data_IF_877555376298
#
_entry.id   IF_877555376298
#
_cell.length_a   1.000
_cell.length_b   1.000
_cell.length_c   1.000
_cell.angle_alpha   90.00
_cell.angle_beta   90.00
_cell.angle_gamma   90.00
#
_symmetry.space_group_name_H-M   'P 1'
#
loop_
_entity.id
_entity.type
_entity.pdbx_description
1 polymer ?
#
# COMPACT_ATOMS: atom_id res chain seq x y z
N UNK A 1 -17.54 2.27 8.72
CA UNK A 1 -16.67 0.76 8.74
C UNK A 1 -17.42 -0.67 9.63
N UNK A 2 -16.84 -1.60 9.50
CA UNK A 2 -17.27 -2.60 10.41
C UNK A 2 -15.91 -2.54 11.10
N UNK A 3 -15.87 -3.38 11.66
CA UNK A 3 -14.71 -4.02 12.79
C UNK A 3 -14.58 -5.62 13.07
N UNK A 4 -13.30 -5.72 12.84
CA UNK A 4 -13.32 -7.39 13.39
C UNK A 4 -11.71 -7.46 14.25
N UNK A 5 -11.95 -8.37 15.03
CA UNK A 5 -10.69 -8.80 15.70
C UNK A 5 -9.66 -9.52 14.92
N UNK A 6 -8.48 -9.47 14.64
CA UNK A 6 -7.45 -10.57 14.26
C UNK A 6 -6.39 -10.41 14.72
N UNK A 7 -5.50 -11.32 15.10
CA UNK A 7 -3.86 -11.50 15.76
C UNK A 7 -4.09 -10.39 16.38
N UNK A 8 -4.84 -10.40 17.69
CA UNK A 8 -4.22 -9.24 18.52
C UNK A 8 -5.26 -8.10 18.73
N UNK A 9 -5.44 -7.49 17.04
CA UNK A 9 -5.70 -6.14 17.13
C UNK A 9 -6.98 -6.41 16.10
N UNK A 10 -8.11 -4.69 16.84
CA UNK A 10 -8.99 -4.97 15.93
C UNK A 10 -8.52 -3.90 14.76
N UNK A 11 -9.17 -4.57 13.40
CA UNK A 11 -9.20 -3.63 12.17
C UNK A 11 -10.67 -3.11 11.44
N UNK A 12 -10.91 -1.90 11.27
CA UNK A 12 -11.80 -1.37 10.72
C UNK A 12 -11.48 -2.21 8.71
N UNK A 13 -12.70 -2.83 8.72
CA UNK A 13 -12.87 -2.78 7.09
C UNK A 13 -14.72 -2.39 6.60
N UNK A 14 -14.65 -2.47 5.29
CA UNK A 14 -16.02 -2.16 4.48
C UNK A 14 -15.72 -3.13 3.24
N UNK A 15 -17.22 -3.88 3.24
CA UNK A 15 -17.16 -4.80 1.98
C UNK A 15 -18.53 -4.04 1.23
N UNK A 16 -18.26 -4.62 -0.60
CA UNK A 16 -19.16 -4.01 -1.22
C UNK A 16 -19.04 -4.92 -2.73
N UNK A 17 -20.31 -5.59 -3.40
CA UNK A 17 -20.70 -6.45 -4.01
C UNK A 17 -20.48 -7.29 -3.91
N UNK A 18 -20.41 -8.37 -5.05
CA UNK A 18 -20.49 -9.92 -4.95
C UNK A 18 -19.79 -10.53 -6.07
N UNK A 19 -19.52 -11.85 -5.76
CA UNK A 19 -18.69 -12.44 -7.01
C UNK A 19 -17.07 -13.07 -6.05
N UNK A 20 -16.28 -13.31 -6.66
CA UNK A 20 -14.72 -13.06 -6.70
C UNK A 20 -14.20 -12.00 -5.86
N UNK A 21 -13.58 -12.45 -4.36
CA UNK A 21 -13.03 -11.41 -3.85
C UNK A 21 -12.13 -10.77 -4.18
N UNK A 22 -12.08 -9.53 -4.18
CA UNK A 22 -10.62 -8.22 -4.18
C UNK A 22 -10.47 -7.52 -3.13
N UNK A 23 -9.37 -7.73 -2.46
CA UNK A 23 -9.36 -7.18 -1.44
C UNK A 23 -7.98 -6.48 -1.52
N UNK A 24 -8.36 -4.59 -1.29
CA UNK A 24 -7.58 -3.54 -1.25
C UNK A 24 -6.69 -3.38 -0.31
N UNK A 25 -5.08 -3.10 -0.66
CA UNK A 25 -4.69 -2.97 0.95
C UNK A 25 -3.73 -1.59 0.52
N UNK A 26 -4.06 -0.94 1.56
CA UNK A 26 -3.69 0.41 0.95
C UNK A 26 -2.12 0.97 1.53
N UNK A 27 -1.70 1.95 1.25
CA UNK A 27 0.02 2.37 0.96
C UNK A 27 0.17 3.06 2.10
N UNK A 28 1.23 3.93 2.95
CA UNK A 28 1.58 4.10 3.99
C UNK A 28 0.72 5.59 4.15
N UNK A 29 0.31 6.24 5.35
CA UNK A 29 -0.45 7.54 5.74
C UNK A 29 -1.76 7.96 5.13
N UNK A 30 -2.31 7.30 3.91
CA UNK A 30 -3.34 7.11 3.69
C UNK A 30 -4.38 6.20 3.68
N UNK A 31 -4.89 5.78 5.05
CA UNK A 31 -6.02 4.67 4.73
C UNK A 31 -6.99 4.36 3.72
N UNK A 32 -7.53 5.60 3.36
CA UNK A 32 -8.75 5.04 2.79
C UNK A 32 -8.72 5.27 1.27
N UNK A 33 -7.53 4.91 0.55
CA UNK A 33 -7.35 5.42 -0.25
C UNK A 33 -7.56 4.08 -1.91
N UNK A 34 -7.81 2.91 -1.31
CA UNK A 34 -8.97 2.49 -1.41
C UNK A 34 -10.91 2.21 -1.61
N UNK A 35 -10.97 3.73 -1.49
CA UNK A 35 -12.62 4.36 -1.76
C UNK A 35 -13.14 4.11 -2.56
N UNK A 36 -12.31 4.71 -4.07
CA UNK A 36 -12.60 5.10 -5.72
C UNK A 36 -13.26 3.49 -5.67
N UNK A 37 -12.31 2.40 -5.54
CA UNK A 37 -11.90 1.34 -6.30
C UNK A 37 -13.44 0.34 -5.93
N UNK A 38 -13.65 0.83 -4.23
CA UNK A 38 -14.79 0.07 -3.64
C UNK A 38 -15.98 0.55 -4.04
N UNK A 39 -16.23 1.81 -4.75
CA UNK A 39 -17.62 2.48 -5.36
C UNK A 39 -17.52 2.10 -6.62
N UNK A 40 -16.81 1.88 -7.19
CA UNK A 40 -16.63 1.68 -8.78
C UNK A 40 -17.25 0.45 -8.95
N UNK A 41 -18.59 1.07 -10.32
CA UNK A 41 -19.74 0.48 -10.53
C UNK A 41 -19.06 -0.85 -11.28
N UNK A 42 -18.07 -0.32 -12.58
CA UNK A 42 -17.08 -1.37 -12.72
C UNK A 42 -16.79 -2.67 -12.43
N UNK A 43 -16.37 -2.44 -10.81
CA UNK A 43 -15.58 -3.38 -10.26
C UNK A 43 -16.80 -3.98 -8.99
N UNK A 44 -17.67 -2.73 -8.47
CA UNK A 44 -18.68 -3.90 -7.21
C UNK A 44 -19.32 -4.44 -8.16
N UNK A 45 -19.92 -4.32 -9.27
CA UNK A 45 -21.19 -5.04 -9.84
C UNK A 45 -20.87 -6.28 -9.95
N UNK A 46 -19.31 -6.70 -10.20
CA UNK A 46 -18.73 -7.98 -10.87
C UNK A 46 -17.93 -8.86 -9.43
N UNK A 47 -17.37 -7.95 -8.48
CA UNK A 47 -16.68 -8.43 -7.44
C UNK A 47 -17.08 -8.01 -6.23
N UNK A 48 -16.80 -8.55 -5.12
CA UNK A 48 -16.91 -8.87 -3.53
C UNK A 48 -15.94 -7.74 -3.14
N UNK A 49 -15.56 -6.80 -3.35
CA UNK A 49 -14.70 -5.84 -3.27
C UNK A 49 -14.64 -5.49 -1.44
N UNK A 50 -13.26 -5.59 -0.78
CA UNK A 50 -12.90 -5.50 0.46
C UNK A 50 -11.82 -4.52 0.68
N UNK A 51 -12.28 -3.24 1.31
CA UNK A 51 -11.13 -2.41 1.93
C UNK A 51 -10.79 -2.93 3.45
N UNK A 52 -9.36 -2.62 3.81
CA UNK A 52 -9.20 -2.42 5.48
C UNK A 52 -8.39 -1.40 5.43
N UNK A 53 -8.68 -0.50 7.06
CA UNK A 53 -7.22 -0.41 6.95
C UNK A 53 -6.53 -1.22 8.50
N UNK A 54 -4.89 -0.81 7.58
CA UNK A 54 -3.74 -1.94 8.36
C UNK A 54 -3.50 -1.54 10.09
N UNK A 55 -3.65 -2.09 10.46
CA UNK A 55 -3.31 -1.82 12.24
C UNK A 55 -2.71 -0.27 12.42
N UNK A 56 -2.56 0.39 13.57
CA UNK A 56 -2.52 1.81 13.31
C UNK A 56 -3.59 2.65 12.79
N UNK A 57 -3.75 2.42 12.00
CA UNK A 57 -4.67 3.47 10.90
C UNK A 57 -5.82 3.52 11.42
N UNK A 58 -6.45 4.86 11.18
CA UNK A 58 -8.17 5.25 11.54
C UNK A 58 -8.68 4.68 12.89
N UNK A 59 -9.39 4.19 12.83
CA UNK A 59 -10.11 3.79 14.56
C UNK A 59 -9.70 2.13 14.72
N UNK A 60 -8.35 1.67 14.24
CA UNK A 60 -7.69 0.25 14.36
C UNK A 60 -7.03 0.51 15.56
N UNK A 61 -6.83 -0.77 16.50
CA UNK A 61 -6.00 -0.70 17.22
C UNK A 61 -4.74 0.37 17.24
N UNK A 62 -4.43 1.36 17.74
CA UNK A 62 -2.96 1.45 17.85
C UNK A 62 -1.53 1.18 17.95
N UNK A 63 -0.90 1.16 17.68
CA UNK A 63 0.42 0.69 17.86
C UNK A 63 1.09 1.45 18.22
N UNK A 64 2.11 0.59 18.91
CA UNK A 64 3.63 1.45 19.28
C UNK A 64 5.09 0.67 18.70
N UNK A 65 6.55 1.66 17.99
CA UNK A 65 7.01 1.18 17.47
C UNK A 65 6.77 0.34 16.02
N UNK A 66 8.07 -0.17 15.13
CA UNK A 66 8.06 -1.20 14.32
C UNK A 66 6.97 -1.99 13.90
N UNK A 67 6.01 -2.39 12.94
CA UNK A 67 5.25 -2.89 13.02
C UNK A 67 5.90 -4.14 11.59
N UNK A 68 6.02 -5.43 11.23
CA UNK A 68 6.64 -6.17 10.42
C UNK A 68 5.94 -6.39 9.45
N UNK A 69 6.35 -6.49 8.12
CA UNK A 69 5.49 -7.00 6.51
C UNK A 69 5.19 -8.11 6.48
N UNK A 70 5.58 -8.95 7.44
CA UNK A 70 4.91 -10.26 7.86
C UNK A 70 3.86 -10.29 8.54
N UNK A 71 3.97 -9.46 9.69
CA UNK A 71 2.77 -9.17 10.80
C UNK A 71 1.78 -8.78 9.91
N UNK A 72 1.81 -7.35 9.13
CA UNK A 72 0.83 -6.97 8.39
C UNK A 72 0.19 -7.78 7.59
N UNK A 73 0.85 -8.91 6.98
CA UNK A 73 0.69 -9.92 5.50
C UNK A 73 -0.76 -10.89 6.85
N UNK A 74 0.07 -10.96 7.76
CA UNK A 74 -0.90 -12.06 8.75
C UNK A 74 -2.28 -11.50 9.35
N UNK A 75 -2.02 -10.32 9.17
CA UNK A 75 -3.52 -9.26 9.43
C UNK A 75 -4.46 -9.45 8.18
N UNK A 76 -3.75 -9.20 6.98
CA UNK A 76 -4.57 -9.79 5.76
C UNK A 76 -5.53 -10.99 5.86
N UNK A 77 -4.24 -11.95 5.99
CA UNK A 77 -4.68 -13.44 5.68
C UNK A 77 -5.99 -13.82 6.73
N UNK A 78 -5.68 -12.90 7.90
CA UNK A 78 -6.64 -13.16 9.16
C UNK A 78 -7.82 -12.73 8.95
N UNK A 79 -8.23 -11.63 8.14
CA UNK A 79 -8.87 -10.71 7.74
C UNK A 79 -9.67 -11.50 6.69
N UNK A 80 -9.16 -12.28 5.64
CA UNK A 80 -9.51 -12.52 4.44
C UNK A 80 -10.40 -13.89 5.47
N UNK A 81 -9.91 -15.17 5.91
CA UNK A 81 -9.92 -15.99 6.60
C UNK A 81 -11.69 -15.79 7.66
N UNK A 82 -11.40 -14.27 8.11
CA UNK A 82 -12.56 -14.06 9.11
C UNK A 82 -13.58 -13.48 8.32
N UNK A 83 -13.91 -13.40 7.21
CA UNK A 83 -14.56 -12.83 6.34
C UNK A 83 -14.87 -14.33 5.07
N UNK A 84 -14.62 -15.42 5.63
CA UNK A 84 -15.24 -16.57 4.86
C UNK A 84 -14.68 -16.39 3.82
N UNK A 85 -13.23 -16.08 3.30
CA UNK A 85 -12.97 -15.63 1.69
C UNK A 85 -11.63 -16.56 1.78
N UNK A 86 -11.43 -17.59 1.11
CA UNK A 86 -10.29 -18.99 0.79
C UNK A 86 -9.76 -17.86 -0.24
N UNK A 87 -9.87 -17.30 -1.24
CA UNK A 87 -9.23 -17.09 -1.93
C UNK A 87 -9.40 -15.52 -2.62
N UNK A 88 -8.12 -14.45 -3.16
CA UNK A 88 -8.70 -13.32 -3.44
C UNK A 88 -7.81 -12.96 -4.25
N UNK A 89 -7.87 -11.72 -5.60
CA UNK A 89 -7.25 -10.77 -5.97
C UNK A 89 -6.83 -9.87 -5.01
N UNK A 90 -5.24 -10.00 -4.96
CA UNK A 90 -4.86 -8.61 -3.90
C UNK A 90 -4.44 -7.43 -4.67
N UNK A 91 -4.60 -6.15 -4.53
CA UNK A 91 -5.04 -5.09 -4.92
C UNK A 91 -3.70 -4.01 -4.29
N UNK A 92 -2.56 -3.74 -4.35
CA UNK A 92 -1.78 -2.86 -2.93
C UNK A 92 -1.63 -1.35 -3.89
N UNK A 93 -1.09 -0.99 -3.28
CA UNK A 93 -0.46 0.30 -3.48
C UNK A 93 0.75 0.60 -2.83
N UNK A 94 1.77 1.28 -2.97
CA UNK A 94 3.22 1.78 -2.48
C UNK A 94 3.55 1.03 -1.44
N UNK A 95 3.82 1.30 -0.25
CA UNK A 95 3.91 0.79 1.09
C UNK A 95 3.52 -0.87 1.10
N UNK A 96 2.21 -1.03 0.62
CA UNK A 96 1.61 -2.00 0.95
C UNK A 96 1.81 -3.52 0.10
N UNK A 97 2.62 -2.73 -1.56
CA UNK A 97 3.10 -3.95 -2.24
C UNK A 97 4.33 -4.98 -1.31
N UNK A 98 5.04 -4.72 -0.54
CA UNK A 98 5.73 -5.47 0.31
C UNK A 98 4.64 -6.60 1.39
N UNK A 99 3.91 -5.44 1.74
CA UNK A 99 2.62 -6.71 2.00
C UNK A 99 2.10 -7.40 1.18
N UNK A 100 1.42 -7.26 0.19
CA UNK A 100 1.01 -8.47 -0.64
C UNK A 100 1.82 -9.28 -1.40
N UNK A 101 3.15 -8.47 -1.71
CA UNK A 101 4.08 -9.71 -1.81
C UNK A 101 4.59 -10.57 -0.98
N UNK A 102 4.65 -10.32 0.22
CA UNK A 102 4.82 -11.35 1.43
C UNK A 102 3.09 -12.24 1.50
N UNK A 103 2.10 -12.01 1.75
CA UNK A 103 1.24 -12.36 1.86
C UNK A 103 1.28 -14.31 0.74
N UNK A 104 1.51 -13.41 -0.56
CA UNK A 104 1.78 -14.27 -1.87
C UNK A 104 2.92 -15.31 -1.62
N UNK A 105 3.83 -14.62 -0.94
CA UNK A 105 5.18 -15.80 -0.60
C UNK A 105 4.63 -16.95 0.57
N UNK A 106 3.59 -16.19 1.56
CA UNK A 106 3.72 -17.06 2.94
C UNK A 106 2.65 -18.12 3.07
N UNK A 107 1.50 -17.66 2.09
CA UNK A 107 0.38 -17.97 1.83
C UNK A 107 -0.71 -18.07 0.22
N UNK A 108 0.22 -18.05 -0.79
CA UNK A 108 0.06 -18.28 -2.35
C UNK A 108 -1.39 -19.33 -2.40
N UNK A 109 -2.21 -20.11 -1.55
CA UNK A 109 -3.22 -20.39 -1.72
C UNK A 109 -4.19 -19.75 -1.65
N UNK A 110 -4.15 -18.37 -0.67
CA UNK A 110 -5.02 -17.25 -0.70
C UNK A 110 -5.09 -16.03 -1.42
N UNK A 111 -4.02 -16.42 -2.66
CA UNK A 111 -4.08 -15.19 -3.62
C UNK A 111 -4.43 -15.71 -4.88
N UNK A 112 -5.24 -15.22 -5.99
CA UNK A 112 -5.90 -15.32 -6.97
C UNK A 112 -4.79 -14.54 -7.91
N UNK A 113 -4.81 -13.63 -7.44
CA UNK A 113 -3.43 -12.68 -8.87
C UNK A 113 -3.37 -11.91 -7.97
N UNK A 114 -1.76 -10.89 -8.45
CA UNK A 114 -1.26 -9.26 -7.81
C UNK A 114 -1.27 -8.37 -8.33
N UNK A 115 -2.24 -7.07 -7.57
CA UNK A 115 -2.08 -6.08 -8.82
C UNK A 115 -1.19 -4.81 -7.79
N UNK A 116 0.12 -4.59 -8.69
CA UNK A 116 1.01 -4.06 -8.06
C UNK A 116 1.05 -2.34 -8.52
N UNK A 117 0.15 -1.34 -7.58
CA UNK A 117 0.11 0.02 -8.29
C UNK A 117 1.55 0.38 -7.40
N UNK A 118 2.16 0.85 -7.81
CA UNK A 118 4.09 1.42 -7.60
C UNK A 118 4.39 1.08 -6.35
N UNK A 119 4.63 -0.22 -5.92
CA UNK A 119 4.95 -0.71 -4.77
C UNK A 119 6.24 0.14 -4.56
N UNK A 120 6.83 0.03 -2.92
CA UNK A 120 8.09 0.46 -2.89
C UNK A 120 8.84 -0.47 -1.95
N UNK A 121 9.57 -1.72 -2.51
CA UNK A 121 10.39 -2.22 -2.22
C UNK A 121 11.36 -1.79 -2.06
N UNK A 122 11.68 -0.94 -1.01
CA UNK A 122 13.11 -0.35 -0.65
C UNK A 122 14.13 -0.98 -0.88
N UNK A 123 13.74 -2.58 -0.24
CA UNK A 123 14.70 -3.49 0.47
C UNK A 123 15.37 -4.56 -0.88
N UNK A 124 15.04 -4.30 -1.78
CA UNK A 124 15.02 -4.93 -3.21
C UNK A 124 16.47 -4.86 -3.68
N UNK A 125 16.21 -3.47 -3.77
CA UNK A 125 17.13 -3.04 -4.61
C UNK A 125 18.35 -3.21 -3.24
N UNK A 126 20.02 -2.45 -4.08
CA UNK A 126 20.32 -2.42 -2.99
C UNK A 126 20.23 -1.26 -2.67
N UNK A 127 20.60 -1.19 -1.28
CA UNK A 127 20.10 -0.14 -0.13
C UNK A 127 20.90 0.89 -0.33
N UNK A 128 22.04 0.98 -0.84
CA UNK A 128 22.95 1.91 -0.92
C UNK A 128 22.39 3.35 -1.98
N UNK A 129 22.34 2.58 -3.45
CA UNK A 129 22.03 3.55 -4.19
C UNK A 129 20.60 4.60 -3.85
N UNK A 130 19.95 3.94 -3.10
CA UNK A 130 18.30 4.48 -3.40
C UNK A 130 18.36 5.32 -1.88
N UNK A 131 18.86 4.66 -1.04
CA UNK A 131 19.00 5.63 0.04
C UNK A 131 19.56 6.83 -0.12
N UNK A 132 20.75 7.23 -0.97
CA UNK A 132 21.15 8.34 -1.15
C UNK A 132 20.54 9.23 -2.03
N UNK A 133 19.68 8.49 -3.31
CA UNK A 133 18.97 9.44 -3.63
C UNK A 133 17.37 9.86 -3.19
N UNK A 134 16.99 9.10 -1.96
CA UNK A 134 16.21 9.85 -1.28
C UNK A 134 16.44 10.43 -0.29
N UNK A 135 17.64 10.51 0.40
CA UNK A 135 17.86 10.90 1.26
C UNK A 135 17.98 12.57 1.04
N UNK A 136 17.93 13.20 0.53
CA UNK A 136 17.57 14.46 0.01
C UNK A 136 16.50 15.57 0.53
N UNK A 137 15.20 14.27 -0.10
CA UNK A 137 13.69 14.53 0.22
C UNK A 137 13.45 13.89 1.46
N UNK A 138 13.98 12.78 2.44
CA UNK A 138 13.33 12.23 3.63
C UNK A 138 13.91 12.83 4.67
N UNK A 139 15.94 13.26 4.67
CA UNK A 139 16.20 13.97 6.10
C UNK A 139 14.91 15.31 6.24
N UNK A 140 14.80 16.34 5.85
CA UNK A 140 14.24 17.54 5.50
C UNK A 140 12.65 16.91 6.34
N UNK A 141 12.08 15.63 6.21
CA UNK A 141 10.89 15.75 6.27
C UNK A 141 10.73 14.76 7.70
N UNK A 142 11.86 13.83 8.20
CA UNK A 142 12.63 12.98 9.24
C UNK A 142 12.83 14.17 10.57
N UNK A 143 13.36 15.54 9.65
CA UNK A 143 13.69 16.82 10.98
C UNK A 143 12.46 17.24 11.63
N UNK A 144 11.46 17.70 10.79
CA UNK A 144 10.40 18.27 11.19
C UNK A 144 9.51 17.00 11.72
N UNK A 145 9.62 15.74 11.57
CA UNK A 145 8.69 14.84 12.65
C UNK A 145 9.33 14.57 14.18
N UNK A 146 10.80 14.69 13.70
CA UNK A 146 11.64 14.79 15.21
C UNK A 146 11.56 15.92 16.01
N UNK A 147 11.44 16.84 15.05
CA UNK A 147 11.06 18.09 15.92
C UNK A 147 9.43 18.06 16.33
N UNK A 148 8.16 16.76 16.19
CA UNK A 148 7.39 16.72 16.85
C UNK A 148 6.42 17.98 15.74
N UNK A 149 6.62 18.06 14.71
CA UNK A 149 5.56 19.00 13.64
C UNK A 149 5.59 17.63 12.59
N UNK A 150 4.76 16.77 13.22
CA UNK A 150 4.13 15.51 12.39
C UNK A 150 3.12 15.69 11.04
N UNK A 151 2.39 16.80 11.32
CA UNK A 151 1.54 17.59 10.06
C UNK A 151 2.73 18.46 8.76
N UNK A 152 3.70 18.89 9.46
CA UNK A 152 4.33 19.56 8.21
C UNK A 152 5.44 18.11 7.63
N UNK A 153 5.61 17.15 8.49
CA UNK A 153 6.48 16.31 7.96
C UNK A 153 5.42 15.37 6.88
N UNK A 154 3.90 14.55 7.12
CA UNK A 154 3.03 14.01 6.37
C UNK A 154 3.47 15.13 5.23
N UNK A 155 3.05 16.51 4.96
CA UNK A 155 2.93 17.42 4.08
C UNK A 155 3.95 17.76 3.11
N UNK A 156 5.24 17.48 3.56
CA UNK A 156 6.35 17.37 3.24
C UNK A 156 6.48 16.15 2.02
N UNK A 157 6.10 14.67 2.89
CA UNK A 157 6.41 14.21 1.69
C UNK A 157 5.59 13.34 0.95
N UNK A 158 4.16 13.70 1.22
CA UNK A 158 3.01 14.03 0.17
C UNK A 158 3.50 14.68 -1.06
N UNK A 159 3.66 16.14 -0.89
CA UNK A 159 4.00 16.88 -1.48
C UNK A 159 5.22 16.38 -2.21
N UNK A 160 6.04 15.88 -2.23
CA UNK A 160 7.16 15.02 -3.02
C UNK A 160 6.80 14.00 -3.93
N UNK A 161 5.63 13.07 -3.17
CA UNK A 161 5.45 12.01 -3.74
C UNK A 161 3.85 12.16 -4.98
N UNK A 162 3.03 13.14 -4.22
CA UNK A 162 1.96 13.47 -5.55
C UNK A 162 1.77 14.46 -5.89
N UNK A 163 2.46 15.88 -5.54
CA UNK A 163 2.81 17.09 -5.71
C UNK A 163 2.13 18.28 -5.11
N UNK A 164 2.04 19.56 -4.69
CA UNK A 164 1.60 20.35 -3.74
C UNK A 164 0.09 20.48 -3.17
N UNK A 165 -0.31 19.92 -4.39
CA UNK A 165 -2.00 20.40 -4.74
C UNK A 165 -2.72 19.03 -3.80
N UNK A 166 -1.77 18.02 -3.31
CA UNK A 166 -2.02 16.45 -3.14
C UNK A 166 -3.71 16.56 -1.68
N UNK A 167 -3.61 17.18 -0.98
CA UNK A 167 -4.63 17.76 0.27
C UNK A 167 -5.71 17.64 -1.13
N UNK A 168 -5.77 18.56 -1.63
CA UNK A 168 -7.19 18.52 -2.60
C UNK A 168 -7.81 17.58 -3.54
N UNK A 169 -6.33 16.80 -4.35
CA UNK A 169 -6.53 15.46 -4.24
C UNK A 169 -7.03 14.94 -3.85
N UNK A 170 -6.96 14.12 -2.94
CA UNK A 170 -7.37 13.25 -2.02
C UNK A 170 -8.73 13.42 -1.57
N UNK A 171 -8.71 14.59 -0.97
CA UNK A 171 -10.06 15.33 -0.75
C UNK A 171 -11.07 15.18 -1.38
N UNK A 172 -11.12 14.85 -2.79
CA UNK A 172 -12.26 14.56 -3.70
C UNK A 172 -12.34 13.50 -3.73
N UNK A 173 -12.22 12.37 -3.52
CA UNK A 173 -12.20 10.92 -3.89
C UNK A 173 -12.49 10.30 -1.74
N UNK A 174 -11.09 10.68 -1.18
CA UNK A 174 -11.59 10.73 0.19
C UNK A 174 -11.73 11.77 0.85
N UNK A 175 -12.64 12.00 1.23
CA UNK A 175 -13.27 12.81 2.38
C UNK A 175 -12.48 12.50 3.71
N UNK A 176 -11.91 13.64 4.00
CA UNK A 176 -11.21 13.97 5.71
C UNK A 176 -9.97 13.01 5.59
N UNK A 177 -10.06 12.64 4.43
CA UNK A 177 -8.15 11.65 4.17
C UNK A 177 -7.17 12.14 4.70
N UNK A 178 -6.97 13.57 4.29
CA UNK A 178 -5.89 14.16 4.62
C UNK A 178 -6.03 14.63 6.19
N UNK A 179 -6.95 14.45 6.97
CA UNK A 179 -6.72 14.52 8.35
C UNK A 179 -6.96 13.47 9.06
N UNK A 180 -6.88 12.87 8.40
CA UNK A 180 -6.53 11.53 8.50
C UNK A 180 -5.15 10.88 8.75
N UNK A 181 -4.77 11.17 7.60
CA UNK A 181 -3.28 11.07 7.52
C UNK A 181 -2.74 12.01 8.77
N UNK A 182 -3.24 13.59 8.79
CA UNK A 182 -2.01 14.10 9.97
C UNK A 182 -2.66 13.40 11.31
N UNK A 183 -3.27 12.78 11.35
CA UNK A 183 -3.69 11.87 12.88
C UNK A 183 -2.58 10.70 13.03
N UNK A 184 -2.72 9.99 11.69
CA UNK A 184 -2.45 8.53 11.60
C UNK A 184 0.01 8.94 11.17
N UNK A 185 -0.02 10.11 11.29
CA UNK A 185 1.01 10.45 10.96
C UNK A 185 2.60 9.80 12.25
N UNK A 186 2.17 9.61 13.39
CA UNK A 186 3.32 8.63 14.17
C UNK A 186 2.96 7.09 13.58
N UNK A 187 2.14 6.39 12.94
CA UNK A 187 2.12 4.95 12.41
C UNK A 187 2.74 5.17 11.07
N UNK A 188 2.71 6.49 10.18
CA UNK A 188 3.56 6.27 9.37
C UNK A 188 5.04 6.50 9.33
N UNK A 189 5.63 7.08 10.29
CA UNK A 189 7.05 7.86 10.74
C UNK A 189 7.79 6.59 11.55
N UNK A 190 6.82 6.12 12.42
CA UNK A 190 7.75 5.28 13.54
C UNK A 190 7.18 3.63 13.42
N UNK A 191 6.30 3.25 12.44
CA UNK A 191 5.69 2.59 11.68
C UNK A 191 6.31 1.99 10.64
N UNK A 192 5.84 2.27 9.66
CA UNK A 192 6.11 1.82 8.25
C UNK A 192 7.23 2.65 7.58
N UNK A 193 8.04 3.68 8.07
CA UNK A 193 8.84 4.08 7.77
C UNK A 193 10.09 3.97 8.27
N UNK A 194 10.62 3.77 9.61
CA UNK A 194 11.27 2.98 9.97
C UNK A 194 12.41 2.27 9.47
N UNK A 195 13.63 2.83 9.93
CA UNK A 195 14.93 2.25 9.24
C UNK A 195 15.17 0.92 9.77
N UNK A 196 15.09 -0.19 8.81
CA UNK A 196 15.50 -1.44 9.68
C UNK A 196 14.57 -2.71 9.84
N UNK A 197 13.21 -2.23 9.27
CA UNK A 197 12.16 -3.61 8.38
C UNK A 197 13.46 -3.88 8.19
N UNK A 198 13.70 -5.22 8.66
CA UNK A 198 14.18 -6.39 7.93
C UNK A 198 13.77 -7.19 7.01
N UNK A 199 12.92 -7.00 6.38
CA UNK A 199 12.42 -7.20 4.71
C UNK A 199 13.01 -7.57 3.78
N UNK A 200 12.93 -9.06 3.59
CA UNK A 200 13.88 -9.63 2.41
C UNK A 200 12.94 -9.95 1.27
N UNK A 201 13.36 -9.67 0.29
CA UNK A 201 12.75 -10.12 -1.18
C UNK A 201 13.57 -10.33 -2.14
N UNK A 202 14.26 -11.67 -1.87
CA UNK A 202 14.60 -11.92 -3.78
C UNK A 202 14.37 -12.97 -4.69
N UNK A 203 15.49 -13.71 -5.12
CA UNK A 203 14.53 -14.55 -6.38
C UNK A 203 13.87 -15.70 -5.48
N UNK A 204 14.31 -16.21 -4.65
CA UNK A 204 13.75 -17.51 -3.92
C UNK A 204 12.73 -17.03 -3.16
N UNK A 205 12.12 -15.81 -2.93
CA UNK A 205 10.86 -15.30 -2.50
C UNK A 205 10.08 -15.03 -3.99
N UNK A 206 10.44 -14.64 -4.49
CA UNK A 206 9.97 -14.31 -5.88
C UNK A 206 9.63 -15.64 -6.90
N UNK A 207 10.11 -16.44 -6.59
CA UNK A 207 10.44 -18.27 -6.82
C UNK A 207 8.81 -18.12 -6.60
N UNK A 208 8.60 -18.19 -5.38
CA UNK A 208 6.83 -18.56 -4.39
C UNK A 208 6.18 -17.77 -4.87
N UNK A 209 5.96 -16.81 -5.73
CA UNK A 209 5.02 -16.36 -6.41
C UNK A 209 4.61 -16.68 -7.55
N UNK A 210 3.65 -17.23 -8.10
CA UNK A 210 3.34 -18.35 -9.24
C UNK A 210 1.91 -17.78 -10.15
N UNK A 211 1.57 -17.12 -9.09
CA UNK A 211 0.32 -16.10 -9.57
C UNK A 211 0.62 -15.01 -10.80
N UNK A 212 -0.86 -15.27 -11.49
CA UNK A 212 -0.39 -13.68 -12.51
C UNK A 212 -0.26 -12.47 -11.43
N UNK A 213 0.79 -11.62 -11.85
CA UNK A 213 0.71 -10.10 -11.38
C UNK A 213 0.72 -9.28 -12.46
N UNK A 214 0.31 -7.61 -12.51
CA UNK A 214 0.40 -6.76 -12.79
C UNK A 214 1.02 -5.40 -12.37
N UNK A 215 1.56 -4.94 -13.19
CA UNK A 215 2.37 -3.27 -12.01
C UNK A 215 1.59 -2.98 -12.91
N UNK A 216 1.33 -1.62 -12.20
CA UNK A 216 0.64 -0.72 -12.52
C UNK A 216 1.53 1.08 -12.10
N UNK A 217 1.66 1.74 -13.04
CA UNK A 217 2.18 2.97 -12.87
C UNK A 217 1.84 4.07 -13.62
N UNK A 218 1.97 5.27 -13.07
CA UNK A 218 1.99 6.67 -13.53
C UNK A 218 2.74 7.25 -14.34
N UNK A 219 2.22 8.11 -16.06
CA UNK A 219 3.28 8.50 -16.62
C UNK A 219 3.65 9.71 -15.98
N UNK A 220 3.28 10.08 -14.86
CA UNK A 220 3.82 11.72 -14.10
C UNK A 220 4.51 11.24 -12.63
N UNK A 221 4.62 9.70 -12.44
CA UNK A 221 5.23 9.30 -11.56
C UNK A 221 7.03 9.30 -11.13
N UNK A 222 7.03 9.74 -10.16
CA UNK A 222 8.91 9.64 -9.86
C UNK A 222 8.90 8.76 -10.73
N UNK A 223 10.32 8.64 -11.42
CA UNK A 223 11.87 7.67 -11.80
C UNK A 223 11.82 6.67 -11.56
N UNK A 224 11.77 6.62 -10.23
CA UNK A 224 11.73 5.16 -9.02
C UNK A 224 11.18 4.45 -9.40
N UNK A 225 9.54 4.60 -9.84
CA UNK A 225 8.99 3.69 -10.01
C UNK A 225 9.27 2.75 -11.10
N UNK A 226 10.00 3.45 -12.15
CA UNK A 226 10.58 2.94 -13.34
C UNK A 226 11.21 1.84 -12.83
N UNK A 227 12.36 2.01 -11.99
CA UNK A 227 13.25 1.50 -11.73
C UNK A 227 12.96 0.13 -10.83
N UNK A 228 11.94 0.40 -9.88
CA UNK A 228 11.30 -0.43 -9.32
C UNK A 228 10.80 -1.38 -10.10
N UNK A 229 10.20 -1.30 -11.66
CA UNK A 229 9.06 -2.07 -12.64
C UNK A 229 10.38 -2.86 -13.06
N UNK A 230 11.81 -2.37 -13.32
CA UNK A 230 12.61 -3.55 -14.06
C UNK A 230 13.32 -4.22 -13.21
N UNK A 231 13.43 -3.70 -11.97
CA UNK A 231 14.02 -4.87 -10.92
C UNK A 231 12.88 -5.85 -10.69
N UNK A 232 11.63 -5.80 -10.37
CA UNK A 232 10.41 -6.64 -10.16
C UNK A 232 10.35 -7.53 -11.55
N UNK A 233 10.49 -6.89 -13.09
CA UNK A 233 10.58 -8.42 -13.84
C UNK A 233 11.73 -8.96 -14.02
N UNK A 234 12.72 -8.47 -13.46
CA UNK A 234 13.74 -9.26 -13.27
C UNK A 234 13.55 -10.74 -12.40
N UNK A 235 12.57 -10.33 -11.43
CA UNK A 235 12.70 -11.26 -10.32
C UNK A 235 11.08 -12.37 -10.74
N UNK A 236 9.92 -11.40 -11.72
CA UNK A 236 8.80 -11.66 -11.73
C UNK A 236 8.50 -11.96 -12.93
N UNK A 237 8.84 -12.47 -13.82
CA UNK A 237 9.36 -12.63 -15.41
C UNK A 237 7.69 -13.26 -16.19
N UNK A 238 6.87 -13.35 -15.19
CA UNK A 238 5.39 -13.49 -15.82
C UNK A 238 4.55 -12.02 -15.38
N UNK A 239 5.38 -11.32 -14.76
CA UNK A 239 4.30 -9.56 -14.24
C UNK A 239 4.00 -9.16 -15.69
N UNK A 240 3.48 -8.56 -15.98
CA UNK A 240 2.38 -7.48 -17.08
C UNK A 240 2.56 -6.45 -16.28
N UNK A 241 2.49 -5.20 -16.81
CA UNK A 241 2.57 -3.83 -16.91
C UNK A 241 1.59 -2.97 -17.25
N UNK A 242 1.46 -1.56 -16.99
CA UNK A 242 0.62 -0.76 -17.81
C UNK A 242 1.20 0.49 -17.35
N UNK A 243 1.34 1.83 -17.92
CA UNK A 243 1.40 2.64 -17.52
C UNK A 243 0.41 3.78 -18.24
N UNK A 244 -0.63 4.19 -17.26
CA UNK A 244 -1.82 5.01 -16.96
C UNK A 244 -0.90 6.99 -17.20
N UNK A 245 -1.85 7.14 -18.46
CA UNK A 245 -1.36 8.37 -19.09
C UNK A 245 -1.98 9.74 -18.20
N UNK A 246 -0.89 10.35 -17.78
CA UNK A 246 -1.21 11.31 -17.28
C UNK A 246 -1.68 11.13 -15.40
N UNK A 247 -1.32 10.10 -14.85
CA UNK A 247 -1.22 9.69 -13.66
C UNK A 247 0.00 9.79 -12.92
N UNK A 248 0.02 10.08 -11.64
CA UNK A 248 1.02 10.45 -10.79
C UNK A 248 0.84 9.27 -9.54
N UNK A 249 1.27 8.73 -8.47
CA UNK A 249 1.29 8.08 -7.44
C UNK A 249 0.17 8.05 -6.73
N UNK A 250 -1.19 8.62 -7.30
CA UNK A 250 -2.36 8.38 -7.16
C UNK A 250 -3.20 7.97 -7.70
N UNK A 251 -2.63 7.30 -8.63
CA UNK A 251 -3.03 7.05 -10.17
C UNK A 251 -4.61 6.35 -10.00
N UNK A 252 -4.78 5.47 -8.90
CA UNK A 252 -6.12 5.23 -8.51
C UNK A 252 -7.13 5.93 -7.88
N UNK A 253 -6.84 6.89 -7.60
CA UNK A 253 -7.12 8.02 -7.06
C UNK A 253 -7.87 8.83 -7.83
N UNK A 254 -7.07 9.41 -9.25
CA UNK A 254 -7.52 9.82 -10.78
C UNK A 254 -8.25 8.86 -11.44
N UNK A 255 -7.76 7.90 -12.00
CA UNK A 255 -8.51 7.12 -12.71
C UNK A 255 -9.07 5.96 -12.13
N UNK A 256 -9.98 5.66 -11.49
CA UNK A 256 -10.51 4.20 -10.60
C UNK A 256 -10.66 3.51 -11.61
N UNK A 257 -11.19 3.55 -12.81
CA UNK A 257 -11.78 2.99 -13.96
C UNK A 257 -11.20 2.43 -14.76
#
# INVERSE_FOLDING_TARGET
MERVSVNGVELEFSCAGSGEAVVFIHGGGIADTGLPLVVEPALRDHYRMIRYRRRGYGGCTRIQGPVSIAEHAQDCRALLKALEVAEAHVVCHSYSGLVAMQLAVDTPEVVASLALFEPTPLVVMDPEPLSESLQPIMGPIMEKYQAGDGVAAVDGLFSALFGPHWRAEVSRTVPGGPEQADKDAATLFDSDLLPGQDWHFGAEEAAKITQPVLFLTGSESLPLFGEIRGLLHAYLPQMEDDVMPGANHLLHLRHPA
#
